data_IF_443649750451
#
_entry.id   IF_443649750451
#
_cell.length_a   1.000
_cell.length_b   1.000
_cell.length_c   1.000
_cell.angle_alpha   90.00
_cell.angle_beta   90.00
_cell.angle_gamma   90.00
#
_symmetry.space_group_name_H-M   'P 1'
#
loop_
_entity.id
_entity.type
_entity.pdbx_description
1 polymer ?
#
# COMPACT_ATOMS: atom_id res chain seq x y z
N UNK A 1 4.57 -23.00 10.07
CA UNK A 1 3.70 -22.01 9.75
C UNK A 1 4.40 -21.05 8.82
N UNK A 2 3.64 -20.92 7.52
CA UNK A 2 4.24 -20.03 6.53
C UNK A 2 4.00 -18.63 7.08
N UNK A 3 5.33 -17.85 6.83
CA UNK A 3 5.49 -16.43 7.05
C UNK A 3 5.92 -15.83 5.53
N UNK A 4 5.59 -14.55 5.26
CA UNK A 4 6.10 -13.96 4.39
C UNK A 4 6.29 -12.56 4.80
N UNK A 5 7.51 -11.73 4.02
CA UNK A 5 8.02 -10.51 4.38
C UNK A 5 7.82 -9.38 3.18
N UNK A 6 7.22 -8.51 2.68
CA UNK A 6 6.94 -7.23 1.99
C UNK A 6 7.28 -6.22 2.47
N UNK A 7 8.41 -5.62 1.71
CA UNK A 7 8.70 -4.58 1.54
C UNK A 7 8.61 -3.75 1.32
N UNK A 8 7.85 -2.27 1.30
CA UNK A 8 7.09 -1.20 0.56
C UNK A 8 7.38 -0.03 1.47
N UNK A 9 7.12 1.20 0.61
CA UNK A 9 7.67 2.36 1.07
C UNK A 9 6.30 3.39 1.82
N UNK A 10 6.25 4.42 1.92
CA UNK A 10 5.09 5.28 2.67
C UNK A 10 4.81 6.39 0.99
N UNK A 11 3.91 6.79 0.90
CA UNK A 11 3.94 8.17 0.05
C UNK A 11 2.66 8.97 0.51
N UNK A 12 3.47 10.19 0.30
CA UNK A 12 2.37 11.87 0.67
C UNK A 12 0.88 11.46 1.06
N UNK A 13 0.74 11.10 -0.71
CA UNK A 13 -1.04 10.93 -0.50
C UNK A 13 -1.61 9.42 0.18
N UNK A 14 -0.73 8.78 0.65
CA UNK A 14 -1.31 7.50 1.60
C UNK A 14 -2.55 7.98 2.93
N UNK A 15 -3.92 7.89 2.63
CA UNK A 15 -4.98 8.30 3.85
C UNK A 15 -4.58 6.88 4.97
N UNK A 16 -5.20 5.15 4.53
CA UNK A 16 -5.29 3.85 4.90
C UNK A 16 -6.35 4.71 5.92
N UNK A 17 -7.43 5.35 5.39
CA UNK A 17 -9.07 5.48 6.09
C UNK A 17 -10.07 4.59 5.59
N UNK A 18 -9.83 3.76 4.77
CA UNK A 18 -11.02 2.68 4.29
C UNK A 18 -11.41 1.64 5.19
N UNK A 19 -12.34 1.52 5.33
CA UNK A 19 -12.58 0.96 6.72
C UNK A 19 -12.48 -0.31 6.95
N UNK A 20 -12.35 -1.57 5.65
CA UNK A 20 -12.69 -2.75 5.27
C UNK A 20 -11.71 -3.18 4.81
N UNK A 21 -10.93 -2.83 3.78
CA UNK A 21 -9.91 -3.32 2.75
C UNK A 21 -8.68 -2.30 3.26
N UNK A 22 -7.46 -2.99 2.92
CA UNK A 22 -6.00 -3.15 2.70
C UNK A 22 -5.45 -2.81 1.40
N UNK A 23 -4.66 -2.08 0.97
CA UNK A 23 -3.96 -2.34 -0.67
C UNK A 23 -2.33 -1.69 -0.05
N UNK A 24 -1.93 -2.87 -1.10
CA UNK A 24 -0.20 -2.64 -0.54
C UNK A 24 0.34 -2.75 -2.65
N UNK A 25 0.71 -2.03 -3.01
CA UNK A 25 0.79 -1.79 -4.71
C UNK A 25 2.47 -1.76 -4.90
N UNK A 26 2.62 -2.34 -6.02
CA UNK A 26 3.95 -2.39 -6.57
C UNK A 26 4.01 -0.49 -7.48
N UNK A 27 3.24 0.04 -7.83
CA UNK A 27 3.45 1.14 -8.95
C UNK A 27 3.90 2.12 -7.40
N UNK A 28 4.77 3.29 -8.38
CA UNK A 28 5.59 4.17 -7.46
C UNK A 28 4.82 5.40 -7.61
N UNK A 29 3.66 5.15 -8.25
CA UNK A 29 2.89 6.95 -7.86
C UNK A 29 1.51 6.89 -7.64
N UNK A 30 0.96 7.66 -6.20
CA UNK A 30 0.02 7.76 -5.82
C UNK A 30 -1.29 8.88 -5.88
N UNK A 31 -2.17 8.48 -6.44
CA UNK A 31 -3.38 9.93 -6.81
C UNK A 31 -3.67 9.98 -5.04
N UNK A 32 -4.15 11.29 -4.87
CA UNK A 32 -4.83 11.71 -3.46
C UNK A 32 -6.40 10.79 -3.96
N UNK A 33 -6.94 9.83 -4.73
CA UNK A 33 -8.46 9.59 -4.69
C UNK A 33 -8.42 8.12 -3.84
N UNK A 34 -7.27 7.52 -3.64
CA UNK A 34 -7.12 6.25 -3.32
C UNK A 34 -7.58 6.22 -1.54
N UNK A 35 -8.14 5.76 -1.20
CA UNK A 35 -8.41 5.38 0.91
C UNK A 35 -7.89 4.22 0.96
N UNK A 36 -7.75 3.15 0.23
CA UNK A 36 -7.28 2.08 0.82
C UNK A 36 -5.72 1.41 0.71
N UNK A 37 -5.20 1.95 -0.10
CA UNK A 37 -3.47 1.95 0.05
C UNK A 37 -2.87 2.64 1.31
N UNK A 38 -2.05 1.73 1.42
CA UNK A 38 -1.21 1.57 2.51
C UNK A 38 0.19 2.12 2.49
N UNK A 39 0.65 1.11 1.33
CA UNK A 39 1.97 1.29 0.98
C UNK A 39 2.23 1.39 -0.04
N UNK A 40 3.42 1.95 -1.07
CA UNK A 40 4.00 1.68 -2.51
C UNK A 40 4.88 0.94 -2.78
N UNK A 41 5.24 0.96 -4.20
CA UNK A 41 6.96 0.27 -4.26
C UNK A 41 6.80 -1.00 -3.36
N UNK A 42 5.93 -2.07 -3.38
CA UNK A 42 6.51 -3.73 -2.79
C UNK A 42 7.33 -4.35 -3.78
N UNK A 43 7.75 -5.04 -2.63
CA UNK A 43 8.87 -5.87 -3.50
C UNK A 43 8.46 -6.81 -3.82
N UNK A 44 7.34 -7.68 -3.33
CA UNK A 44 6.41 -8.61 -4.15
C UNK A 44 4.75 -8.47 -4.23
N UNK A 45 3.92 -9.01 -4.88
CA UNK A 45 2.84 -8.72 -5.36
C UNK A 45 2.92 -9.32 -6.93
#
# INVERSE_FOLDING_TARGET
MMREIIHCYGHENIKATHKSTLEITKEDFLTPRGDCIICIKADKG
#
